data_IF_274874511431
#
_entry.id   IF_274874511431
#
_cell.length_a   1.000
_cell.length_b   1.000
_cell.length_c   1.000
_cell.angle_alpha   90.00
_cell.angle_beta   90.00
_cell.angle_gamma   90.00
#
_symmetry.space_group_name_H-M   'P 1'
#
loop_
_entity.id
_entity.type
_entity.pdbx_description
1 polymer ?
#
# COMPACT_ATOMS: atom_id res chain seq x y z
N UNK A 1 -4.02 -24.77 34.87
CA UNK A 1 -5.41 -25.50 33.96
C UNK A 1 -5.33 -24.78 33.22
N UNK A 2 -4.88 -24.76 32.02
CA UNK A 2 -5.49 -24.49 30.90
C UNK A 2 -5.59 -25.87 29.94
N UNK A 3 -7.33 -26.19 29.33
CA UNK A 3 -7.51 -27.21 28.41
C UNK A 3 -6.95 -26.88 27.35
N UNK A 4 -6.23 -28.19 27.02
CA UNK A 4 -5.71 -28.54 25.51
C UNK A 4 -6.92 -28.29 24.57
N UNK A 5 -6.83 -27.62 23.74
CA UNK A 5 -7.72 -27.45 22.86
C UNK A 5 -7.59 -28.43 22.20
N UNK A 6 -8.45 -29.67 22.13
CA UNK A 6 -8.64 -30.87 21.10
C UNK A 6 -8.99 -30.78 19.93
N UNK A 7 -8.10 -31.03 19.20
CA UNK A 7 -8.25 -30.85 17.86
C UNK A 7 -9.79 -30.15 17.26
N UNK A 8 -10.09 -28.92 17.04
CA UNK A 8 -11.10 -28.56 16.16
C UNK A 8 -10.71 -29.34 14.97
N UNK A 9 -11.46 -29.54 14.14
CA UNK A 9 -11.84 -30.48 13.26
C UNK A 9 -12.99 -30.26 12.54
N UNK A 10 -12.76 -29.25 10.99
CA UNK A 10 -14.24 -29.00 10.36
C UNK A 10 -13.59 -28.93 8.55
N UNK A 11 -14.90 -29.62 8.23
CA UNK A 11 -14.78 -30.33 6.95
C UNK A 11 -13.40 -30.95 6.49
N UNK A 12 -12.50 -31.66 7.14
CA UNK A 12 -11.56 -32.52 7.34
C UNK A 12 -9.94 -31.79 7.47
N UNK A 13 -10.30 -30.76 7.96
CA UNK A 13 -9.39 -29.80 8.10
C UNK A 13 -8.75 -29.81 9.37
N UNK A 14 -7.52 -30.15 10.10
CA UNK A 14 -6.95 -29.81 11.72
C UNK A 14 -6.27 -28.68 11.56
N UNK A 15 -7.87 -27.84 11.85
CA UNK A 15 -7.11 -26.47 12.55
C UNK A 15 -5.91 -25.74 13.62
N UNK A 16 -5.97 -26.66 14.22
CA UNK A 16 -5.02 -26.60 15.36
C UNK A 16 -3.52 -26.79 14.66
N UNK A 17 -3.27 -27.63 13.65
CA UNK A 17 -1.84 -27.96 12.77
C UNK A 17 -1.47 -27.03 12.10
N UNK A 18 -3.01 -26.33 11.16
CA UNK A 18 -2.63 -25.25 10.62
C UNK A 18 -2.34 -23.92 11.05
N UNK A 19 -3.03 -23.50 12.38
CA UNK A 19 -2.45 -22.66 12.52
C UNK A 19 -1.07 -22.31 13.28
N UNK A 20 -0.67 -23.74 13.97
CA UNK A 20 0.88 -23.99 14.47
C UNK A 20 1.46 -23.48 12.74
N UNK A 21 1.37 -24.04 12.03
CA UNK A 21 2.19 -24.20 10.72
C UNK A 21 2.27 -22.65 10.30
N UNK A 22 1.06 -22.44 10.49
CA UNK A 22 1.12 -20.64 9.82
C UNK A 22 1.91 -19.76 11.06
N UNK A 23 1.83 -19.79 12.17
CA UNK A 23 3.08 -19.56 13.14
C UNK A 23 4.57 -19.74 12.88
N UNK A 24 4.18 -21.24 12.38
CA UNK A 24 5.62 -21.30 12.42
C UNK A 24 6.57 -20.55 11.16
N UNK A 25 5.56 -20.57 10.30
CA UNK A 25 5.54 -19.83 9.50
C UNK A 25 6.50 -18.18 8.68
N UNK A 26 5.10 -17.84 9.84
CA UNK A 26 5.31 -16.25 10.11
C UNK A 26 6.59 -16.06 11.12
N UNK A 27 6.64 -17.07 11.99
CA UNK A 27 8.30 -16.75 12.94
C UNK A 27 9.57 -17.23 11.62
N UNK A 28 9.64 -18.50 11.32
CA UNK A 28 10.84 -18.61 10.13
C UNK A 28 10.92 -17.90 8.50
N UNK A 29 9.69 -16.94 8.85
CA UNK A 29 10.22 -15.69 7.80
C UNK A 29 10.40 -14.61 8.10
N UNK A 30 10.45 -14.60 9.53
CA UNK A 30 10.39 -13.36 10.37
C UNK A 30 12.22 -13.27 10.98
N UNK A 31 12.56 -14.88 10.93
CA UNK A 31 13.81 -15.02 11.45
C UNK A 31 14.99 -15.23 10.04
N UNK A 32 14.43 -15.43 9.03
CA UNK A 32 15.27 -15.79 7.96
C UNK A 32 15.82 -14.10 7.15
N UNK A 33 16.99 -13.81 7.81
CA UNK A 33 17.83 -12.72 7.64
C UNK A 33 18.56 -12.94 6.04
N UNK A 34 18.11 -11.59 5.08
CA UNK A 34 18.32 -11.24 3.08
C UNK A 34 17.35 -10.16 3.30
N UNK A 35 18.38 -9.25 2.52
CA UNK A 35 18.49 -7.77 3.52
C UNK A 35 17.08 -7.02 3.50
N UNK A 36 16.46 -6.83 4.81
CA UNK A 36 15.71 -6.13 5.10
C UNK A 36 16.25 -4.37 4.54
N UNK A 37 15.41 -4.22 3.62
CA UNK A 37 15.25 -2.95 2.52
C UNK A 37 16.64 -2.55 2.12
N UNK A 38 16.49 -3.20 0.54
CA UNK A 38 17.81 -2.55 -0.39
C UNK A 38 18.14 -1.31 -0.45
N UNK A 39 19.62 -0.94 0.18
CA UNK A 39 20.21 0.16 0.57
C UNK A 39 19.62 1.20 -0.68
N UNK A 40 19.96 0.58 -1.86
CA UNK A 40 19.52 1.39 -3.20
C UNK A 40 18.05 1.61 -3.41
N UNK A 41 17.33 0.92 -2.78
CA UNK A 41 15.73 1.40 -2.53
C UNK A 41 15.62 2.49 -1.59
N UNK A 42 16.50 2.55 -0.27
CA UNK A 42 15.69 3.31 0.37
C UNK A 42 16.75 4.57 -0.66
N UNK A 43 17.67 4.58 -1.79
CA UNK A 43 18.41 5.81 -1.99
C UNK A 43 17.39 6.44 -3.20
N UNK A 44 16.41 5.89 -3.76
CA UNK A 44 15.44 5.57 -4.47
C UNK A 44 13.99 6.30 -4.16
N UNK A 45 13.55 6.13 -2.84
CA UNK A 45 12.78 6.77 -2.37
C UNK A 45 12.92 7.88 -1.19
N UNK A 46 14.31 8.47 -0.76
CA UNK A 46 14.88 9.58 -0.55
C UNK A 46 14.72 10.55 -1.66
N UNK A 47 15.43 9.89 -3.05
CA UNK A 47 15.31 10.67 -4.15
C UNK A 47 14.02 11.21 -4.92
N UNK A 48 13.02 10.40 -4.67
CA UNK A 48 11.31 10.70 -4.65
C UNK A 48 11.06 11.88 -4.05
N UNK A 49 11.38 11.71 -2.87
CA UNK A 49 11.05 12.60 -1.76
C UNK A 49 11.48 13.61 -1.94
N UNK A 50 12.80 13.97 -2.16
CA UNK A 50 13.56 15.31 -2.56
C UNK A 50 13.28 15.94 -3.53
N UNK A 51 12.68 15.19 -4.67
CA UNK A 51 12.46 15.49 -5.92
C UNK A 51 10.83 16.08 -5.88
N UNK A 52 10.22 15.17 -5.16
CA UNK A 52 8.51 16.10 -4.34
C UNK A 52 8.46 17.26 -3.63
N UNK A 53 9.57 17.23 -2.90
CA UNK A 53 10.01 18.59 -2.08
C UNK A 53 10.16 19.50 -2.86
N UNK A 54 11.18 19.45 -3.67
CA UNK A 54 11.55 20.80 -4.77
C UNK A 54 10.21 21.28 -5.23
N UNK A 55 9.94 19.89 -5.95
CA UNK A 55 8.75 20.47 -7.31
C UNK A 55 7.55 21.05 -6.38
N UNK A 56 7.39 20.81 -5.12
CA UNK A 56 6.39 21.44 -4.41
C UNK A 56 6.50 22.69 -4.03
N UNK A 57 7.22 22.47 -3.58
CA UNK A 57 8.04 23.94 -3.10
C UNK A 57 8.08 25.25 -3.98
N UNK A 58 8.20 24.39 -5.56
CA UNK A 58 8.78 24.90 -6.26
C UNK A 58 7.05 25.74 -7.08
N UNK A 59 6.56 24.77 -6.90
CA UNK A 59 4.75 25.01 -7.26
C UNK A 59 4.60 26.26 -6.19
N UNK A 60 4.41 25.69 -5.03
CA UNK A 60 3.99 26.76 -4.22
C UNK A 60 4.84 28.35 -4.21
N UNK A 61 5.79 28.79 -4.38
CA UNK A 61 6.39 29.65 -4.25
C UNK A 61 6.57 30.55 -5.39
N UNK A 62 6.46 29.96 -6.73
CA UNK A 62 6.56 30.20 -7.63
C UNK A 62 4.60 30.75 -8.66
N UNK A 63 4.20 29.92 -8.28
CA UNK A 63 2.91 29.86 -9.28
C UNK A 63 1.76 29.62 -8.42
N UNK A 64 1.98 29.51 -6.95
CA UNK A 64 1.22 29.48 -5.90
C UNK A 64 0.39 27.92 -5.59
N UNK A 65 -0.87 27.73 -4.40
CA UNK A 65 -1.44 26.48 -3.90
C UNK A 65 -2.39 26.20 -5.38
N UNK A 66 -2.82 26.69 -6.36
CA UNK A 66 -3.90 26.40 -7.16
C UNK A 66 -3.33 26.29 -8.48
N UNK A 67 -1.90 26.29 -8.64
CA UNK A 67 -1.07 26.15 -9.81
C UNK A 67 -0.82 25.24 -11.15
N UNK A 68 -1.28 25.75 -12.23
CA UNK A 68 -1.30 24.71 -12.99
C UNK A 68 -2.93 23.96 -13.29
N UNK A 69 -3.65 23.50 -12.00
CA UNK A 69 -4.89 22.73 -12.31
C UNK A 69 -5.63 22.85 -13.51
N UNK A 70 -6.38 24.32 -14.04
CA UNK A 70 -7.20 24.54 -14.75
C UNK A 70 -6.65 23.65 -16.25
N UNK A 71 -5.02 24.09 -16.01
CA UNK A 71 -4.61 23.45 -17.33
C UNK A 71 -4.35 21.62 -17.63
N UNK A 72 -4.44 21.50 -16.43
CA UNK A 72 -3.71 20.48 -16.34
C UNK A 72 -5.04 19.18 -16.07
N UNK A 73 -6.25 20.02 -15.78
CA UNK A 73 -7.49 19.03 -15.66
C UNK A 73 -8.22 19.80 -17.67
N UNK A 74 -7.79 20.37 -18.19
CA UNK A 74 -8.36 20.49 -19.25
C UNK A 74 -7.45 19.75 -19.99
N UNK A 75 -6.05 19.64 -20.00
CA UNK A 75 -5.54 18.54 -21.01
C UNK A 75 -6.12 16.63 -20.34
N UNK A 76 -6.40 16.58 -19.30
CA UNK A 76 -7.07 15.61 -19.13
C UNK A 76 -8.28 15.23 -20.03
N UNK A 77 -9.07 15.72 -20.22
CA UNK A 77 -10.25 15.66 -21.59
C UNK A 77 -9.74 14.89 -22.83
N UNK A 78 -8.64 14.86 -22.91
CA UNK A 78 -8.05 14.46 -24.02
C UNK A 78 -8.33 13.46 -24.08
N UNK A 79 -8.38 12.35 -22.72
CA UNK A 79 -8.38 11.29 -22.66
C UNK A 79 -10.12 10.90 -22.13
N UNK A 80 -11.05 9.72 -22.36
CA UNK A 80 -11.92 9.13 -21.70
C UNK A 80 -11.76 9.06 -20.13
N UNK A 81 -13.49 9.57 -19.75
CA UNK A 81 -13.29 9.50 -18.04
C UNK A 81 -13.02 8.13 -17.49
N UNK A 82 -13.41 6.86 -18.24
CA UNK A 82 -12.84 5.60 -17.61
C UNK A 82 -11.60 5.20 -17.27
N UNK A 83 -10.26 5.59 -18.03
CA UNK A 83 -9.38 5.90 -17.70
C UNK A 83 -8.54 6.80 -16.79
N UNK A 84 -9.08 7.53 -16.13
CA UNK A 84 -9.09 8.42 -15.18
C UNK A 84 -9.63 7.86 -13.42
N UNK A 85 -10.85 7.12 -13.79
CA UNK A 85 -11.50 6.60 -12.98
C UNK A 85 -10.71 5.15 -12.73
N UNK A 86 -10.18 4.47 -13.83
CA UNK A 86 -9.45 3.52 -13.44
C UNK A 86 -7.87 3.68 -12.83
N UNK A 87 -7.25 4.91 -12.94
CA UNK A 87 -6.55 4.93 -12.13
C UNK A 87 -6.37 5.86 -11.12
N UNK A 88 -7.57 6.57 -10.69
CA UNK A 88 -7.87 6.66 -9.53
C UNK A 88 -7.90 5.99 -8.61
N UNK A 89 -8.50 4.52 -8.95
CA UNK A 89 -8.63 3.50 -7.79
C UNK A 89 -7.64 2.50 -8.09
N UNK A 90 -6.56 3.10 -8.60
CA UNK A 90 -5.15 2.70 -7.99
C UNK A 90 -4.60 3.16 -6.91
N UNK A 91 -5.54 4.19 -6.42
CA UNK A 91 -4.66 4.98 -5.32
C UNK A 91 -5.70 4.59 -3.78
N UNK A 92 -6.79 3.74 -4.17
CA UNK A 92 -7.94 3.65 -3.30
C UNK A 92 -7.32 2.85 -2.38
N UNK A 93 -7.33 2.95 -0.67
CA UNK A 93 -7.62 2.24 0.13
C UNK A 93 -7.75 1.08 0.32
N UNK A 94 -9.16 0.46 -0.16
CA UNK A 94 -9.85 -0.46 -0.13
C UNK A 94 -9.02 -1.43 -1.55
N UNK A 95 -8.67 -0.82 -2.56
CA UNK A 95 -8.29 -1.46 -3.60
C UNK A 95 -6.71 -1.90 -3.10
N UNK A 96 -5.71 -1.02 -2.36
CA UNK A 96 -4.67 -1.68 -2.41
C UNK A 96 -4.66 -2.50 -0.89
N UNK A 97 -5.33 -2.42 -0.07
CA UNK A 97 -5.65 -3.41 1.41
C UNK A 97 -6.08 -4.85 0.91
N UNK A 98 -7.14 -5.03 -0.34
CA UNK A 98 -7.35 -6.06 -0.87
C UNK A 98 -5.85 -6.86 -1.39
N UNK A 99 -5.34 -6.31 -2.22
CA UNK A 99 -4.42 -6.36 -3.00
C UNK A 99 -3.52 -6.64 -1.86
N UNK A 100 -3.01 -6.84 -0.90
CA UNK A 100 -1.94 -7.59 0.38
C UNK A 100 -2.91 -8.92 0.25
N UNK A 101 -4.19 -9.17 -0.01
CA UNK A 101 -3.97 -10.75 0.21
C UNK A 101 -3.52 -11.50 -0.73
N UNK A 102 -3.03 -11.21 -1.65
CA UNK A 102 -2.30 -11.47 -2.80
C UNK A 102 -0.67 -12.36 -2.09
N UNK A 103 -0.55 -11.42 -1.21
CA UNK A 103 0.88 -11.81 -0.95
C UNK A 103 1.24 -11.88 0.98
N UNK A 104 0.06 -11.33 1.39
CA UNK A 104 0.02 -11.41 3.10
C UNK A 104 1.04 -12.62 3.53
N UNK A 105 0.40 -14.09 3.31
CA UNK A 105 0.85 -14.66 4.00
C UNK A 105 2.06 -15.79 3.50
N UNK A 106 2.41 -15.32 2.26
CA UNK A 106 3.76 -15.78 1.44
C UNK A 106 5.10 -14.78 1.58
N UNK A 107 4.94 -13.35 1.97
CA UNK A 107 5.58 -12.33 1.69
C UNK A 107 5.29 -11.48 3.23
N UNK A 108 4.85 -12.07 4.71
CA UNK A 108 4.20 -11.30 5.67
C UNK A 108 5.04 -10.28 6.01
N UNK A 109 6.52 -9.99 5.65
CA UNK A 109 7.24 -9.03 5.85
C UNK A 109 7.11 -7.97 5.15
N UNK A 110 6.95 -7.84 3.47
CA UNK A 110 6.50 -6.74 3.04
C UNK A 110 4.94 -6.53 3.38
N UNK A 111 3.92 -7.65 3.82
CA UNK A 111 2.61 -7.36 4.41
C UNK A 111 2.93 -6.19 5.11
N UNK A 112 4.14 -6.85 6.62
CA UNK A 112 3.67 -5.78 7.94
C UNK A 112 4.38 -4.87 7.31
N UNK A 113 5.45 -4.32 6.01
CA UNK A 113 5.67 -3.41 5.70
C UNK A 113 5.07 -2.22 5.62
N UNK A 114 3.97 -2.71 4.68
CA UNK A 114 3.07 -2.19 4.26
C UNK A 114 2.09 -1.31 5.42
N UNK A 115 1.33 -2.25 6.47
CA UNK A 115 0.44 -2.05 7.05
C UNK A 115 1.48 -1.01 7.99
N UNK A 116 2.45 -0.99 8.30
CA UNK A 116 3.30 -0.04 9.35
C UNK A 116 3.45 1.52 8.40
N UNK A 117 4.12 1.09 7.09
CA UNK A 117 4.14 2.40 6.27
C UNK A 117 2.74 3.01 6.04
N UNK A 118 1.52 2.86 5.96
CA UNK A 118 0.01 2.80 5.91
C UNK A 118 -0.39 3.47 7.27
N UNK A 119 -0.22 2.76 8.37
CA UNK A 119 -0.19 3.75 9.55
C UNK A 119 0.20 4.58 9.83
N UNK A 120 2.04 4.83 9.67
CA UNK A 120 1.94 6.55 9.56
C UNK A 120 1.81 7.24 8.47
N UNK A 121 1.37 6.72 7.41
CA UNK A 121 0.77 7.83 6.61
C UNK A 121 -0.35 8.25 6.94
N UNK A 122 -1.81 7.74 7.20
CA UNK A 122 -2.45 7.59 7.81
C UNK A 122 -2.66 8.65 9.38
N UNK A 123 -1.94 8.17 9.86
CA UNK A 123 -1.59 9.65 11.29
C UNK A 123 -1.23 10.84 10.75
N UNK A 124 0.04 10.57 9.67
CA UNK A 124 0.26 12.23 9.45
C UNK A 124 -0.23 13.12 8.52
N UNK A 125 -1.22 11.79 7.25
CA UNK A 125 -2.39 12.80 6.68
C UNK A 125 -3.76 13.08 7.45
N UNK A 126 -3.95 12.56 8.50
CA UNK A 126 -4.96 13.25 9.22
C UNK A 126 -4.61 14.49 9.98
N UNK A 127 -3.41 14.76 10.80
CA UNK A 127 -2.94 15.61 11.19
C UNK A 127 -2.78 16.97 10.18
N UNK A 128 -2.08 16.50 9.16
CA UNK A 128 -2.14 17.28 8.25
C UNK A 128 -3.66 18.11 7.54
N UNK A 129 -4.67 17.22 7.60
CA UNK A 129 -5.52 17.55 7.01
C UNK A 129 -6.54 18.15 7.70
N UNK A 130 -6.63 18.53 9.20
CA UNK A 130 -7.28 18.96 10.10
C UNK A 130 -6.30 20.24 10.20
N UNK A 131 -4.76 19.98 10.02
CA UNK A 131 -3.96 21.41 10.52
C UNK A 131 -4.49 22.43 9.34
N UNK A 132 -4.30 21.92 8.35
CA UNK A 132 -4.62 22.80 7.25
C UNK A 132 -5.80 23.16 6.30
N UNK A 133 -6.95 22.49 6.61
CA UNK A 133 -8.10 22.32 6.37
C UNK A 133 -8.50 23.07 5.02
N UNK A 134 -7.90 22.61 3.84
CA UNK A 134 -7.90 23.39 2.48
C UNK A 134 -9.30 23.20 1.49
N UNK A 135 -9.04 23.82 1.08
CA UNK A 135 -10.50 23.67 0.31
C UNK A 135 -10.27 23.16 -0.84
N UNK A 136 -11.20 22.02 -1.80
CA UNK A 136 -11.18 21.37 -2.61
C UNK A 136 -11.49 22.66 -4.26
N UNK A 137 -10.81 22.05 -5.42
CA UNK A 137 -11.52 22.77 -6.47
C UNK A 137 -12.97 22.88 -6.69
N UNK A 138 -13.78 21.80 -6.43
CA UNK A 138 -15.22 21.91 -6.30
C UNK A 138 -15.84 23.09 -5.56
N UNK A 139 -15.17 23.49 -4.36
CA UNK A 139 -15.69 24.78 -3.38
C UNK A 139 -15.07 26.13 -3.62
N UNK A 140 -14.60 25.97 -4.96
CA UNK A 140 -14.09 27.44 -5.19
C UNK A 140 -14.24 27.55 -6.47
N UNK A 141 -13.71 26.64 -7.37
CA UNK A 141 -14.21 27.53 -8.82
C UNK A 141 -15.79 26.55 -9.22
N UNK A 142 -16.21 27.44 -9.99
CA UNK A 142 -17.76 27.41 -10.81
C UNK A 142 -17.89 25.86 -11.44
N UNK A 143 -18.86 25.21 -11.30
CA UNK A 143 -19.11 23.80 -11.61
C UNK A 143 -18.69 23.60 -13.28
N UNK A 144 -18.84 24.62 -14.23
CA UNK A 144 -18.92 24.73 -15.50
C UNK A 144 -16.88 25.18 -15.86
N UNK A 145 -16.38 25.63 -14.68
CA UNK A 145 -14.76 25.58 -15.36
C UNK A 145 -14.32 24.94 -15.46
N UNK A 146 -14.56 23.84 -15.42
CA UNK A 146 -13.59 22.53 -15.63
C UNK A 146 -14.37 21.03 -14.90
N UNK A 147 -13.58 19.67 -15.44
CA UNK A 147 -13.99 18.55 -14.90
C UNK A 147 -14.07 17.76 -14.12
N UNK A 148 -14.94 17.83 -13.73
CA UNK A 148 -15.37 16.98 -12.98
C UNK A 148 -15.65 15.62 -12.83
N UNK A 149 -15.05 14.54 -12.07
CA UNK A 149 -15.38 12.92 -12.30
C UNK A 149 -15.61 12.15 -10.78
N UNK A 150 -16.76 11.93 -10.79
CA UNK A 150 -17.14 11.64 -9.45
C UNK A 150 -17.74 12.85 -8.35
N UNK A 151 -17.46 12.34 -6.91
CA UNK A 151 -18.30 13.23 -6.37
C UNK A 151 -17.73 14.34 -5.78
N UNK A 152 -18.20 15.39 -5.63
CA UNK A 152 -17.77 16.71 -5.70
C UNK A 152 -17.54 17.15 -3.96
N UNK A 153 -16.38 16.45 -3.52
CA UNK A 153 -16.02 16.96 -2.01
C UNK A 153 -15.44 18.45 -2.09
N UNK A 154 -16.04 18.94 -0.89
CA UNK A 154 -15.23 20.29 -0.92
C UNK A 154 -14.31 20.77 0.19
N UNK A 155 -14.08 19.79 0.99
CA UNK A 155 -13.09 20.47 2.51
C UNK A 155 -11.55 19.16 2.52
N UNK A 156 -10.79 19.36 2.95
CA UNK A 156 -9.77 18.46 3.78
C UNK A 156 -8.94 18.00 2.05
N UNK A 157 -8.74 18.62 1.76
CA UNK A 157 -7.97 18.75 -0.10
C UNK A 157 -6.79 18.16 0.75
N UNK A 158 -5.74 19.10 1.26
CA UNK A 158 -3.89 18.93 1.57
C UNK A 158 -4.09 17.78 2.72
N UNK A 159 -3.16 17.10 2.42
CA UNK A 159 -2.46 16.16 1.26
C UNK A 159 -3.60 15.41 0.14
N UNK A 160 -3.55 15.07 -0.50
CA UNK A 160 -4.11 13.77 -1.36
C UNK A 160 -4.36 12.42 -1.21
N UNK A 161 -4.98 11.96 0.20
CA UNK A 161 -5.19 10.58 0.35
C UNK A 161 -4.96 9.58 -0.36
N UNK A 162 -5.39 9.41 -1.58
CA UNK A 162 -5.14 8.45 -3.12
C UNK A 162 -3.63 8.66 -3.62
N UNK A 163 -2.82 9.91 -3.54
CA UNK A 163 -1.41 9.87 -4.32
C UNK A 163 -0.21 9.35 -2.66
N UNK A 164 -1.19 9.62 -1.39
CA UNK A 164 -0.42 8.88 -0.63
C UNK A 164 -0.26 7.39 -0.19
N UNK A 165 -1.81 6.79 -0.83
CA UNK A 165 -1.98 5.52 -0.69
C UNK A 165 -0.72 4.80 -1.84
N UNK A 166 -1.03 5.07 -2.76
CA UNK A 166 -0.34 4.61 -4.16
C UNK A 166 1.36 4.85 -4.23
N UNK A 167 1.75 5.88 -3.09
CA UNK A 167 2.94 5.87 -3.03
C UNK A 167 3.75 5.34 -2.28
N UNK A 168 2.49 4.51 -0.42
CA UNK A 168 2.88 3.64 -0.03
C UNK A 168 2.87 2.56 -0.51
N UNK A 169 1.81 1.91 -1.16
CA UNK A 169 1.93 0.79 -1.92
C UNK A 169 3.35 0.61 -2.85
N UNK A 170 3.66 1.61 -3.76
CA UNK A 170 4.44 1.13 -4.78
C UNK A 170 5.81 1.58 -4.06
N UNK A 171 6.15 2.39 -2.60
CA UNK A 171 6.76 2.72 -2.48
C UNK A 171 7.70 1.34 -1.57
N UNK A 172 6.87 0.79 -0.82
CA UNK A 172 7.34 -0.73 -0.36
C UNK A 172 7.85 -1.60 -1.40
N UNK A 173 7.26 -1.63 -2.35
CA UNK A 173 7.80 -2.72 -3.52
C UNK A 173 9.25 -2.44 -4.00
N UNK A 174 9.17 -0.49 -3.96
CA UNK A 174 10.30 -0.36 -4.55
C UNK A 174 11.88 -0.40 -3.22
N UNK A 175 11.11 -0.26 -2.52
CA UNK A 175 12.55 -0.92 -1.30
C UNK A 175 12.88 -2.54 -1.02
N UNK A 176 11.86 -3.02 -2.11
CA UNK A 176 12.24 -4.54 -2.04
C UNK A 176 12.95 -5.28 -3.15
N UNK A 177 12.17 -4.49 -4.24
CA UNK A 177 12.96 -4.98 -6.13
C UNK A 177 14.10 -4.52 -5.87
N UNK A 178 14.82 -5.39 -6.52
CA UNK A 178 16.56 -5.42 -7.10
C UNK A 178 15.94 -4.80 -8.32
N UNK A 179 15.63 -4.79 -9.16
CA UNK A 179 15.46 -4.70 -10.54
C UNK A 179 14.98 -3.02 -11.15
N UNK A 180 15.74 -2.35 -11.27
CA UNK A 180 15.47 -1.00 -12.16
C UNK A 180 14.22 -0.17 -12.43
N UNK A 181 13.81 -1.50 -13.43
CA UNK A 181 12.96 -1.20 -14.51
C UNK A 181 11.69 -1.16 -13.49
N UNK A 182 11.30 -2.01 -12.68
CA UNK A 182 10.55 -2.09 -11.79
C UNK A 182 10.32 -0.84 -11.01
N UNK A 183 11.28 -0.32 -10.26
CA UNK A 183 11.26 0.85 -9.76
C UNK A 183 10.68 2.12 -10.57
N UNK A 184 11.32 2.51 -11.82
CA UNK A 184 10.60 2.96 -12.60
C UNK A 184 8.83 2.82 -12.63
N UNK A 185 8.59 1.69 -13.37
CA UNK A 185 7.38 1.44 -13.34
C UNK A 185 6.56 1.60 -12.34
N UNK A 186 7.33 1.45 -10.94
CA UNK A 186 6.12 1.21 -9.91
C UNK A 186 6.33 3.23 -9.50
N UNK A 187 7.03 3.62 -9.34
CA UNK A 187 6.85 5.30 -9.23
C UNK A 187 5.47 5.78 -10.53
N UNK A 188 5.87 5.26 -12.09
CA UNK A 188 5.23 5.94 -12.57
C UNK A 188 3.56 5.67 -12.48
N UNK A 189 3.30 4.10 -12.15
CA UNK A 189 2.10 3.91 -11.79
C UNK A 189 1.53 4.68 -10.52
N UNK A 190 2.39 5.31 -9.10
CA UNK A 190 2.13 6.32 -7.97
C UNK A 190 1.70 7.20 -8.71
N UNK A 191 2.62 7.91 -9.55
CA UNK A 191 2.55 9.34 -10.63
C UNK A 191 1.29 9.06 -11.20
N UNK A 192 0.94 8.33 -12.12
CA UNK A 192 -0.20 8.47 -12.62
C UNK A 192 -1.33 8.25 -11.66
N UNK A 193 -1.31 7.47 -10.62
CA UNK A 193 -2.41 7.67 -9.77
C UNK A 193 -2.51 9.17 -8.69
N UNK A 194 -1.76 9.68 -8.72
CA UNK A 194 -1.87 10.88 -8.01
C UNK A 194 -2.31 11.70 -9.42
N UNK A 195 -1.79 11.98 -10.34
CA UNK A 195 -2.30 13.04 -11.40
C UNK A 195 -4.05 12.84 -11.82
N UNK A 196 -4.29 11.36 -11.76
CA UNK A 196 -5.78 11.61 -11.74
C UNK A 196 -6.28 11.75 -11.15
N UNK A 197 -6.22 11.91 -9.60
CA UNK A 197 -6.76 13.29 -9.03
C UNK A 197 -6.81 14.52 -8.96
N UNK A 198 -5.71 15.09 -10.30
CA UNK A 198 -6.08 16.27 -10.85
C UNK A 198 -7.33 16.60 -12.03
N UNK A 199 -6.88 15.17 -12.45
CA UNK A 199 -8.00 15.21 -13.92
C UNK A 199 -9.29 14.71 -13.34
N UNK A 200 -9.63 14.56 -12.58
CA UNK A 200 -10.85 14.02 -12.01
C UNK A 200 -11.52 15.09 -11.22
N UNK A 201 -10.79 16.25 -11.17
CA UNK A 201 -10.93 17.57 -10.58
C UNK A 201 -11.02 17.60 -9.40
N UNK A 202 -10.26 16.91 -8.37
CA UNK A 202 -10.79 16.93 -6.54
C UNK A 202 -10.24 17.59 -5.89
N UNK A 203 -8.64 17.27 -6.68
CA UNK A 203 -7.54 17.92 -6.02
C UNK A 203 -6.53 18.73 -6.60
N UNK A 204 -5.88 19.52 -6.06
CA UNK A 204 -4.94 20.76 -6.41
C UNK A 204 -4.25 19.94 -6.66
N UNK A 205 -2.49 19.92 -7.61
CA UNK A 205 -1.66 19.35 -7.66
C UNK A 205 -0.50 19.27 -6.90
N UNK A 206 -0.48 20.64 -5.93
CA UNK A 206 0.39 20.62 -4.91
C UNK A 206 -0.13 19.76 -3.84
N UNK A 207 -2.06 19.14 -3.86
CA UNK A 207 -2.08 18.27 -2.75
C UNK A 207 -1.39 16.79 -3.13
N UNK A 208 -1.36 16.48 -4.65
CA UNK A 208 -0.94 15.49 -4.86
C UNK A 208 0.54 15.13 -4.98
N UNK A 209 1.75 16.19 -5.15
CA UNK A 209 2.84 16.21 -4.93
C UNK A 209 3.20 15.48 -3.81
N UNK A 210 2.64 16.31 -2.48
CA UNK A 210 2.48 16.64 -1.15
C UNK A 210 1.91 14.79 -1.15
N UNK A 211 1.46 14.72 -1.30
CA UNK A 211 0.89 13.70 -0.87
C UNK A 211 1.58 12.06 -1.62
N UNK A 212 2.30 11.89 -2.38
CA UNK A 212 3.30 11.18 -2.56
C UNK A 212 4.20 11.49 -2.25
N UNK A 213 4.82 12.78 -2.02
CA UNK A 213 6.21 12.49 -1.44
C UNK A 213 6.02 12.06 0.48
N UNK A 214 4.92 12.21 1.13
CA UNK A 214 4.62 11.60 2.17
C UNK A 214 4.29 10.23 2.42
N UNK A 215 3.50 9.59 0.93
CA UNK A 215 3.40 8.05 1.41
C UNK A 215 4.78 7.75 0.95
N UNK A 216 6.26 8.28 0.10
CA UNK A 216 7.15 7.60 -0.03
C UNK A 216 8.08 7.48 1.48
N UNK A 217 7.72 9.02 1.82
CA UNK A 217 8.43 8.72 3.00
C UNK A 217 7.52 8.20 4.19
N UNK A 218 6.92 7.63 4.23
CA UNK A 218 5.75 6.65 5.34
C UNK A 218 6.20 5.45 4.93
N UNK A 219 6.31 5.21 3.50
CA UNK A 219 6.92 3.79 2.93
C UNK A 219 8.74 3.48 4.13
N UNK A 220 9.66 5.15 3.42
CA UNK A 220 10.67 4.29 4.18
C UNK A 220 11.02 4.38 5.51
N UNK A 221 10.02 4.91 6.49
CA UNK A 221 10.07 5.09 8.23
C UNK A 221 9.48 3.76 8.45
N UNK A 222 8.16 3.14 7.48
CA UNK A 222 7.59 1.98 7.90
C UNK A 222 8.36 0.61 7.58
N UNK A 223 9.27 0.89 6.77
CA UNK A 223 10.85 -0.14 6.10
C UNK A 223 11.54 -0.49 7.50
N UNK A 224 12.09 0.75 7.51
CA UNK A 224 12.67 0.71 8.89
C UNK A 224 12.37 0.37 9.88
N UNK A 225 11.00 0.73 10.07
CA UNK A 225 10.48 0.41 11.37
C UNK A 225 10.08 -1.89 11.37
N UNK A 226 9.71 -1.30 10.19
CA UNK A 226 9.40 -3.47 9.76
C UNK A 226 11.08 -4.08 9.95
N UNK A 227 11.77 -3.75 9.90
CA UNK A 227 13.33 -4.15 10.20
C UNK A 227 13.82 -4.63 11.19
N UNK A 228 13.34 -3.05 12.19
CA UNK A 228 13.49 -3.14 13.45
C UNK A 228 12.85 -3.87 15.20
N UNK A 229 11.89 -3.47 13.85
CA UNK A 229 10.66 -4.19 14.70
C UNK A 229 9.89 -5.64 14.14
N UNK A 230 10.05 -6.77 14.23
CA UNK A 230 9.07 -7.85 13.79
C UNK A 230 8.80 -8.43 14.09
N UNK A 231 8.22 -7.60 15.87
CA UNK A 231 7.63 -9.08 16.63
C UNK A 231 6.05 -8.86 16.21
N UNK A 232 5.19 -7.50 16.04
CA UNK A 232 3.86 -7.76 15.92
C UNK A 232 3.55 -8.78 14.44
N UNK A 233 4.61 -8.74 13.69
CA UNK A 233 5.01 -9.44 12.05
C UNK A 233 4.49 -10.92 12.22
N UNK A 234 5.07 -11.42 13.87
CA UNK A 234 5.15 -13.11 14.01
C UNK A 234 3.97 -13.27 14.84
N UNK A 235 3.19 -12.49 15.24
CA UNK A 235 2.01 -12.49 16.06
C UNK A 235 0.75 -12.50 15.15
N UNK A 236 0.41 -14.65 15.09
CA UNK A 236 -0.83 -14.64 14.63
C UNK A 236 -2.17 -13.72 14.60
N UNK A 237 -2.44 -13.29 15.97
CA UNK A 237 -3.82 -12.69 15.85
C UNK A 237 -3.44 -11.06 15.40
N UNK A 238 -2.68 -10.70 15.07
CA UNK A 238 -2.19 -9.32 14.92
C UNK A 238 -2.54 -9.58 13.12
N UNK A 239 -1.38 -10.91 12.57
CA UNK A 239 -1.74 -10.85 11.16
C UNK A 239 -3.35 -11.18 10.94
N UNK A 240 -3.84 -12.58 11.50
CA UNK A 240 -5.14 -12.47 10.86
C UNK A 240 -6.29 -11.35 11.10
N UNK A 241 -5.79 -10.53 12.21
CA UNK A 241 -6.87 -9.22 12.02
C UNK A 241 -6.61 -8.20 10.91
N UNK A 242 -5.59 -8.05 10.43
CA UNK A 242 -5.08 -7.31 9.34
C UNK A 242 -5.72 -8.17 8.38
N UNK A 243 -5.42 -9.42 8.06
CA UNK A 243 -6.11 -10.56 6.90
C UNK A 243 -7.20 -10.26 6.72
N UNK A 244 -7.97 -9.97 7.95
CA UNK A 244 -10.05 -9.83 7.72
C UNK A 244 -10.08 -8.84 7.74
N UNK A 245 -9.34 -7.27 7.67
CA UNK A 245 -9.76 -5.94 7.14
C UNK A 245 -9.24 -5.99 5.90
N UNK A 246 -8.34 -6.84 5.30
CA UNK A 246 -8.34 -6.73 4.12
C UNK A 246 -9.18 -7.58 3.26
N UNK A 247 -9.62 -8.71 3.46
CA UNK A 247 -10.96 -9.56 3.41
C UNK A 247 -12.13 -8.44 2.93
N UNK A 248 -12.28 -7.95 4.03
CA UNK A 248 -13.44 -6.92 4.66
C UNK A 248 -13.54 -6.08 3.12
N UNK A 249 -12.06 -5.25 2.79
CA UNK A 249 -11.66 -4.28 1.59
C UNK A 249 -11.90 -5.07 0.96
N UNK A 250 -11.66 -6.07 -0.03
CA UNK A 250 -12.26 -6.97 -0.88
C UNK A 250 -13.47 -7.20 -1.43
N UNK A 251 -14.21 -6.92 -0.22
CA UNK A 251 -15.51 -8.06 -0.47
C UNK A 251 -16.38 -6.76 -0.69
N UNK A 252 -15.91 -5.55 -0.08
CA UNK A 252 -17.04 -4.19 -0.37
C UNK A 252 -16.32 -3.66 -1.66
N UNK A 253 -15.48 -4.01 -2.31
CA UNK A 253 -15.64 -3.41 -4.12
C UNK A 253 -16.27 -4.39 -4.68
N UNK A 254 -17.17 -5.66 -4.23
CA UNK A 254 -17.90 -6.11 -4.82
C UNK A 254 -19.23 -5.57 -5.35
N UNK A 255 -19.55 -4.17 -4.21
CA UNK A 255 -20.98 -3.59 -4.07
C UNK A 255 -21.14 -2.65 -4.25
N UNK A 256 -19.61 -1.41 -4.05
CA UNK A 256 -19.08 -0.28 -4.08
C UNK A 256 -18.40 0.51 -4.43
N UNK A 257 -18.35 1.67 -5.88
CA UNK A 257 -17.72 1.48 -6.64
C UNK A 257 -16.77 3.07 -5.99
N UNK A 258 -16.37 3.75 -4.75
CA UNK A 258 -16.40 4.61 -4.75
C UNK A 258 -16.46 5.81 -5.05
N UNK A 259 -17.42 5.55 -6.05
CA UNK A 259 -18.00 6.93 -6.86
C UNK A 259 -17.30 7.31 -8.47
N UNK A 260 -16.73 5.40 -8.65
CA UNK A 260 -16.67 5.48 -9.85
C UNK A 260 -16.49 4.49 -10.36
N UNK A 261 -18.23 4.39 -10.85
CA UNK A 261 -18.74 3.89 -11.98
C UNK A 261 -18.44 3.05 -13.03
N UNK A 262 -17.61 3.71 -13.66
CA UNK A 262 -16.63 3.08 -15.16
C UNK A 262 -15.68 2.71 -14.61
N UNK A 263 -15.04 2.64 -13.09
CA UNK A 263 -14.01 1.33 -12.64
C UNK A 263 -14.37 0.38 -11.86
N UNK A 264 -16.06 0.47 -12.16
CA UNK A 264 -16.48 -0.97 -11.19
C UNK A 264 -16.08 -2.40 -11.39
N UNK A 265 -15.82 -2.62 -13.14
CA UNK A 265 -15.31 -3.89 -13.17
C UNK A 265 -14.34 -4.01 -12.86
N UNK A 266 -13.13 -3.10 -12.82
CA UNK A 266 -11.88 -3.47 -12.62
C UNK A 266 -11.83 -3.75 -11.19
N UNK A 267 -12.50 -3.08 -10.08
CA UNK A 267 -12.94 -3.25 -9.00
C UNK A 267 -13.32 -4.20 -8.24
N UNK A 268 -14.22 -4.54 -8.65
CA UNK A 268 -14.63 -6.07 -8.86
C UNK A 268 -13.74 -7.27 -9.40
N UNK A 269 -13.42 -6.98 -10.28
CA UNK A 269 -12.34 -7.96 -10.63
C UNK A 269 -11.30 -8.58 -9.76
N UNK A 270 -10.72 -7.12 -9.16
CA UNK A 270 -9.35 -6.98 -7.83
C UNK A 270 -9.86 -7.53 -6.80
N UNK A 271 -11.19 -7.60 -6.78
CA UNK A 271 -11.50 -7.56 -5.03
C UNK A 271 -11.85 -9.54 -5.14
N UNK A 272 -12.51 -10.19 -6.16
CA UNK A 272 -12.70 -11.20 -6.87
C UNK A 272 -11.06 -11.92 -6.76
N UNK A 273 -10.54 -11.66 -7.10
CA UNK A 273 -8.52 -12.15 -7.12
C UNK A 273 -8.41 -12.44 -6.21
N UNK A 274 -8.16 -11.03 -5.02
CA UNK A 274 -8.12 -11.17 -3.97
C UNK A 274 -8.18 -12.20 -3.04
N UNK A 275 -10.10 -11.89 -3.00
CA UNK A 275 -11.14 -13.24 -2.15
C UNK A 275 -10.31 -14.33 -2.63
N UNK A 276 -10.12 -15.21 -3.67
CA UNK A 276 -9.89 -15.77 -4.64
C UNK A 276 -8.28 -16.38 -4.13
N UNK A 277 -7.16 -15.64 -3.84
CA UNK A 277 -5.77 -15.72 -3.31
C UNK A 277 -5.94 -16.39 -1.49
N UNK A 278 -6.87 -15.13 -0.82
CA UNK A 278 -6.95 -15.40 0.59
C UNK A 278 -7.82 -16.77 1.32
N UNK A 279 -8.45 -16.94 -0.17
CA UNK A 279 -9.53 -18.46 -0.08
C UNK A 279 -8.04 -19.55 -0.44
N UNK A 280 -7.45 -19.79 -1.13
CA UNK A 280 -6.54 -20.20 -1.54
C UNK A 280 -5.17 -20.50 -0.67
N UNK A 281 -5.03 -19.36 0.00
CA UNK A 281 -3.75 -19.26 0.87
C UNK A 281 -4.23 -19.98 2.05
N UNK A 282 -5.12 -19.24 2.72
CA UNK A 282 -5.50 -20.10 3.87
C UNK A 282 -6.59 -21.08 4.33
N UNK A 283 -7.16 -21.33 3.09
CA UNK A 283 -8.26 -22.47 3.15
C UNK A 283 -8.05 -23.60 2.35
N UNK A 284 -7.14 -23.45 1.15
CA UNK A 284 -7.01 -24.80 0.03
C UNK A 284 -5.42 -24.74 0.58
N UNK A 285 -4.28 -24.39 0.28
CA UNK A 285 -3.18 -24.69 0.32
C UNK A 285 -2.85 -25.13 1.44
N UNK A 286 -1.79 -26.77 1.71
CA UNK A 286 -1.12 -26.84 2.95
C UNK A 286 -0.05 -26.14 3.01
N UNK A 287 -0.34 -25.51 4.58
CA UNK A 287 1.11 -24.92 4.63
C UNK A 287 2.09 -25.95 4.72
N UNK A 288 3.54 -25.56 3.70
CA UNK A 288 4.36 -26.27 3.98
C UNK A 288 5.20 -26.13 5.15
N UNK A 289 5.70 -27.07 5.84
CA UNK A 289 6.40 -27.06 7.22
C UNK A 289 7.59 -26.66 6.41
N UNK A 290 8.53 -25.20 7.45
CA UNK A 290 9.63 -25.39 6.90
C UNK A 290 10.56 -25.85 7.44
N UNK A 291 11.53 -26.80 6.61
CA UNK A 291 12.49 -27.16 6.93
C UNK A 291 13.61 -26.17 8.10
N UNK A 292 13.46 -26.67 9.02
CA UNK A 292 15.09 -26.08 10.29
C UNK A 292 15.48 -26.17 9.67
N UNK A 293 16.21 -25.03 10.12
CA UNK A 293 17.83 -24.64 9.83
C UNK A 293 18.64 -26.00 9.77
N UNK A 294 19.02 -26.55 8.98
CA UNK A 294 20.20 -27.71 8.90
C UNK A 294 21.52 -26.99 9.98
N UNK A 295 21.21 -28.03 11.02
CA UNK A 295 22.47 -27.79 12.58
C UNK A 295 23.56 -27.89 11.56
N UNK A 296 24.24 -28.25 10.43
CA UNK A 296 25.25 -28.41 9.85
C UNK A 296 26.08 -26.97 9.29
N UNK A 297 24.57 -25.88 8.69
CA UNK A 297 25.70 -24.46 8.94
C UNK A 297 26.14 -24.08 9.80
N UNK A 298 26.09 -24.24 11.39
CA UNK A 298 26.65 -23.58 12.39
C UNK A 298 27.95 -24.39 12.47
N UNK A 299 28.14 -25.50 11.97
CA UNK A 299 29.47 -26.31 12.34
C UNK A 299 30.77 -25.62 11.79
N UNK A 300 30.27 -25.57 10.26
CA UNK A 300 31.43 -24.84 9.12
C UNK A 300 31.92 -23.44 9.45
N UNK A 301 31.06 -22.69 10.14
CA UNK A 301 31.16 -21.28 10.65
C UNK A 301 32.05 -21.53 12.21
N UNK A 302 32.22 -22.36 12.59
CA UNK A 302 33.39 -22.91 13.63
C UNK A 302 34.44 -23.01 14.20
N UNK A 303 34.37 -24.31 12.23
CA UNK A 303 35.60 -24.64 12.47
C UNK A 303 36.65 -23.88 10.69
N UNK A 304 35.94 -23.55 10.43
CA UNK A 304 36.80 -22.25 9.26
C UNK A 304 37.36 -21.31 9.81
N UNK A 305 37.19 -21.12 11.26
CA UNK A 305 38.24 -19.43 11.72
C UNK A 305 39.19 -20.01 12.40
N UNK A 306 40.40 -21.15 12.12
CA UNK A 306 41.11 -22.07 12.98
C UNK A 306 42.01 -22.59 11.93
N UNK A 307 42.20 -21.81 10.59
CA UNK A 307 43.28 -21.87 9.98
C UNK A 307 44.33 -20.72 9.49
#
# INVERSE_FOLDING_TARGET
MFKRWSSVVVGGIHWSNRLALWRAQLNAEAERCVPGISVSGERWLWRWAGIGVIVGLSLYLICGYHAGFLRLNALATAYPSWVWSCLTVLGDERVVLALTLLFSLRHPRLFWTLILAALIAIAASRGLKELFDAARPPAVLATDAFNLIGSARKRLSFPSGHSITAAVFCGVFILHTRWIEWRVLLLLIAILAGLSRVAVGVHWPIDVVAGLTLGALAALIGGRLATRWPGPATWLSVHLTFVVLAVLAAFSLLFEDGGYPEAALMQRLLGLGALASAVWWYLVAEPKPMASPSVHSKVEVEQGGRM
#
